data_IF_938645186405
#
_entry.id   IF_938645186405
#
_cell.length_a   1.000
_cell.length_b   1.000
_cell.length_c   1.000
_cell.angle_alpha   90.00
_cell.angle_beta   90.00
_cell.angle_gamma   90.00
#
_symmetry.space_group_name_H-M   'P 1'
#
loop_
_entity.id
_entity.type
_entity.pdbx_description
1 polymer ?
#
# COMPACT_ATOMS: atom_id res chain seq x y z
N UNK A 1 8.10 -18.85 -3.38
CA UNK A 1 7.05 -18.31 -2.34
C UNK A 1 6.63 -16.87 -2.79
N UNK A 2 5.08 -16.57 -3.21
CA UNK A 2 4.29 -15.37 -3.76
C UNK A 2 4.16 -15.04 -2.62
N UNK A 3 5.03 -13.43 -2.70
CA UNK A 3 4.67 -11.73 -1.83
C UNK A 3 4.19 -10.83 -2.72
N UNK A 4 3.39 -11.49 -3.37
CA UNK A 4 2.61 -9.65 -4.08
C UNK A 4 1.19 -9.61 -3.99
N UNK A 5 1.17 -8.19 -3.93
CA UNK A 5 -0.19 -7.62 -3.74
C UNK A 5 -0.55 -6.72 -5.33
N UNK A 6 -1.65 -7.56 -5.63
CA UNK A 6 -2.16 -6.32 -6.87
C UNK A 6 -3.69 -5.56 -6.11
N UNK A 7 -3.64 -4.39 -6.20
CA UNK A 7 -4.70 -3.34 -5.90
C UNK A 7 -5.57 -3.05 -7.23
N UNK A 8 -6.81 -2.83 -7.73
CA UNK A 8 -7.38 -2.49 -8.72
C UNK A 8 -8.18 -1.49 -8.14
N UNK A 9 -8.14 -0.43 -8.92
CA UNK A 9 -8.76 0.73 -8.80
C UNK A 9 -9.80 1.30 -10.13
N UNK A 10 -10.84 2.07 -9.97
CA UNK A 10 -11.08 2.59 -11.61
C UNK A 10 -10.42 2.91 -12.46
N UNK A 11 -9.39 3.76 -12.10
CA UNK A 11 -8.48 4.27 -13.18
C UNK A 11 -7.06 4.31 -12.77
N UNK A 12 -6.67 3.18 -11.93
CA UNK A 12 -5.76 2.71 -11.33
C UNK A 12 -5.20 1.58 -11.35
N UNK A 13 -3.85 0.89 -11.39
CA UNK A 13 -3.55 -0.74 -11.34
C UNK A 13 -2.42 -0.62 -10.06
N UNK A 14 -2.23 -0.78 -8.99
CA UNK A 14 -0.83 -1.04 -8.22
C UNK A 14 -0.41 -2.42 -8.09
N UNK A 15 0.96 -2.72 -8.52
CA UNK A 15 1.70 -4.37 -8.21
C UNK A 15 2.28 -4.01 -7.23
N UNK A 16 2.44 -4.95 -6.04
CA UNK A 16 3.35 -4.49 -5.13
C UNK A 16 3.97 -6.23 -4.86
N UNK A 17 5.37 -6.18 -5.31
CA UNK A 17 6.44 -6.88 -4.92
C UNK A 17 6.80 -7.02 -3.39
N UNK A 18 6.69 -7.49 -2.27
CA UNK A 18 7.38 -7.67 -1.50
C UNK A 18 8.65 -8.22 -1.22
N UNK A 19 8.90 -9.34 -2.21
CA UNK A 19 9.64 -10.12 -2.24
C UNK A 19 11.15 -9.11 -2.85
N UNK A 20 10.71 -8.97 -3.84
CA UNK A 20 12.28 -7.95 -4.72
C UNK A 20 11.94 -6.59 -3.98
N UNK A 21 10.94 -6.11 -3.34
CA UNK A 21 10.90 -4.98 -2.46
C UNK A 21 10.48 -3.66 -4.04
N UNK A 22 9.73 -4.20 -4.85
CA UNK A 22 9.33 -3.62 -6.12
C UNK A 22 7.88 -2.82 -6.03
N UNK A 23 7.23 -1.65 -6.58
CA UNK A 23 6.20 -1.38 -6.47
C UNK A 23 6.13 -1.04 -8.17
N UNK A 24 4.75 -1.00 -8.64
CA UNK A 24 4.35 -0.49 -9.97
C UNK A 24 3.39 -0.12 -9.46
N UNK A 25 3.30 1.26 -10.26
CA UNK A 25 1.50 1.81 -10.17
C UNK A 25 1.42 2.86 -11.59
N UNK A 26 0.25 1.94 -12.04
CA UNK A 26 0.12 2.46 -13.38
C UNK A 26 -1.35 2.92 -13.10
N UNK A 27 -1.35 4.54 -13.69
CA UNK A 27 -2.81 5.24 -13.83
C UNK A 27 -2.76 6.15 -15.24
N UNK A 28 -4.24 6.48 -15.17
CA UNK A 28 -4.27 7.28 -15.92
C UNK A 28 -3.51 9.08 -16.07
N UNK A 29 -2.77 9.14 -16.38
CA UNK A 29 -2.40 10.49 -16.78
C UNK A 29 -2.91 11.64 -15.97
N UNK A 30 -2.56 12.24 -15.18
CA UNK A 30 -3.77 13.51 -14.99
C UNK A 30 -2.81 14.73 -15.31
N UNK A 31 -3.04 15.85 -14.98
CA UNK A 31 -2.26 17.14 -15.69
C UNK A 31 -1.15 17.63 -14.42
N UNK A 32 -1.29 16.66 -13.24
CA UNK A 32 -0.26 16.90 -12.39
C UNK A 32 0.86 15.96 -12.32
N UNK A 33 0.76 15.07 -13.33
CA UNK A 33 1.97 13.74 -13.66
C UNK A 33 2.82 14.37 -14.20
N UNK A 34 3.59 15.57 -14.10
CA UNK A 34 5.16 15.47 -14.76
C UNK A 34 5.90 14.57 -14.18
N UNK A 35 7.14 14.54 -16.01
CA UNK A 35 7.88 13.51 -15.46
C UNK A 35 7.57 11.91 -15.42
N UNK A 36 6.33 11.21 -15.57
CA UNK A 36 6.22 9.81 -15.37
C UNK A 36 6.13 9.51 -17.24
N UNK A 37 6.89 7.96 -17.16
CA UNK A 37 6.64 7.04 -18.43
C UNK A 37 5.48 7.25 -19.04
N UNK A 38 4.73 7.66 -19.60
CA UNK A 38 3.34 7.67 -20.49
C UNK A 38 3.50 7.68 -21.78
N UNK A 39 2.45 6.73 -22.20
CA UNK A 39 2.08 6.12 -23.36
C UNK A 39 0.49 6.59 -23.58
N UNK A 40 0.16 6.65 -24.89
CA UNK A 40 -1.32 6.98 -25.40
C UNK A 40 -1.60 5.67 -25.71
N UNK A 41 -2.97 5.48 -25.40
CA UNK A 41 -3.58 4.21 -26.24
C UNK A 41 -4.74 4.34 -27.20
N UNK A 42 -4.53 4.48 -28.05
CA UNK A 42 -6.01 4.17 -28.59
C UNK A 42 -7.24 3.55 -28.24
N UNK A 43 -8.27 3.62 -27.95
CA UNK A 43 -9.48 3.33 -27.39
C UNK A 43 -10.44 3.39 -28.35
N UNK A 44 -11.29 2.29 -28.40
CA UNK A 44 -12.46 2.70 -29.16
C UNK A 44 -13.25 4.21 -29.07
N UNK A 45 -13.36 4.64 -27.62
CA UNK A 45 -13.97 5.74 -27.19
C UNK A 45 -12.60 7.11 -27.23
N UNK A 46 -11.73 6.88 -27.98
CA UNK A 46 -10.60 8.10 -27.66
C UNK A 46 -9.40 7.64 -27.31
N UNK A 47 -8.56 9.09 -27.52
CA UNK A 47 -7.17 8.64 -26.65
C UNK A 47 -7.19 8.69 -25.29
N UNK A 48 -6.60 7.65 -24.92
CA UNK A 48 -6.26 7.63 -23.17
C UNK A 48 -4.55 7.56 -23.23
N UNK A 49 -4.11 8.63 -22.20
CA UNK A 49 -2.89 8.68 -21.36
C UNK A 49 -2.79 7.63 -20.11
N UNK A 50 -1.36 6.69 -20.43
CA UNK A 50 -1.70 5.96 -19.21
C UNK A 50 -0.02 6.73 -18.66
N UNK A 51 0.06 6.72 -17.16
CA UNK A 51 1.67 7.09 -16.68
C UNK A 51 1.71 5.77 -15.89
N UNK A 52 3.33 5.26 -15.81
CA UNK A 52 3.08 4.59 -15.49
C UNK A 52 4.59 4.70 -14.61
N UNK A 53 4.65 4.43 -12.81
CA UNK A 53 5.49 5.32 -12.09
C UNK A 53 6.11 3.88 -11.31
N UNK A 54 7.28 3.62 -11.19
CA UNK A 54 8.24 2.93 -10.28
C UNK A 54 8.96 3.72 -9.24
N UNK A 55 8.23 3.59 -8.14
CA UNK A 55 8.72 4.21 -7.40
C UNK A 55 10.22 3.51 -6.96
N UNK A 56 11.16 4.72 -6.12
CA UNK A 56 12.40 3.78 -6.29
C UNK A 56 11.79 3.77 -4.31
N UNK A 57 12.43 2.31 -3.74
CA UNK A 57 12.37 1.73 -2.81
C UNK A 57 13.70 1.83 -2.03
N UNK A 58 14.09 2.45 -1.25
CA UNK A 58 15.74 2.26 -0.16
C UNK A 58 15.33 1.30 0.24
N UNK A 59 16.50 0.44 0.48
CA UNK A 59 16.43 -0.52 1.29
C UNK A 59 16.88 -0.15 2.93
N UNK A 60 15.66 -0.43 3.76
CA UNK A 60 15.59 0.04 5.39
C UNK A 60 14.93 -1.31 5.54
N UNK A 61 15.58 -1.58 6.75
CA UNK A 61 14.85 -2.53 7.90
C UNK A 61 14.33 -1.79 8.94
N UNK A 62 12.64 -2.61 8.46
CA UNK A 62 11.53 -1.95 9.16
C UNK A 62 11.78 -2.50 10.69
N UNK A 63 12.13 -3.52 10.70
CA UNK A 63 12.38 -3.51 12.58
C UNK A 63 13.18 -2.91 12.81
N UNK A 64 14.72 -2.48 12.14
CA UNK A 64 15.10 -2.09 13.18
C UNK A 64 14.83 -0.41 13.43
N UNK A 65 14.04 0.44 12.06
CA UNK A 65 13.23 1.39 11.96
C UNK A 65 12.29 1.57 12.98
N UNK A 66 11.56 0.60 13.48
CA UNK A 66 10.30 0.16 14.44
C UNK A 66 10.70 0.39 15.77
N UNK A 67 12.30 -0.22 16.19
CA UNK A 67 13.31 -0.20 17.92
C UNK A 67 13.22 1.10 17.81
N UNK A 68 13.94 2.01 16.80
CA UNK A 68 15.02 3.40 16.92
C UNK A 68 13.91 4.17 17.17
N UNK A 69 12.35 4.16 16.51
CA UNK A 69 11.00 4.53 16.71
C UNK A 69 10.62 5.16 18.05
N UNK A 70 10.93 3.30 18.55
CA UNK A 70 10.62 3.37 20.29
C UNK A 70 11.50 3.87 21.10
N UNK A 71 12.83 3.71 20.93
CA UNK A 71 14.26 3.86 21.40
C UNK A 71 13.71 5.81 21.94
N UNK A 72 13.39 6.49 20.58
CA UNK A 72 13.60 7.74 20.61
C UNK A 72 12.21 8.30 21.34
N UNK A 73 10.88 7.70 21.38
CA UNK A 73 10.36 8.10 22.22
C UNK A 73 10.21 8.25 23.60
N UNK A 74 10.97 6.66 24.31
CA UNK A 74 11.63 6.87 25.28
C UNK A 74 12.08 8.17 25.93
N UNK A 75 13.56 8.69 24.89
CA UNK A 75 14.45 9.33 25.18
C UNK A 75 13.90 10.59 25.17
N UNK A 76 12.99 10.85 24.53
CA UNK A 76 12.14 12.40 24.17
C UNK A 76 11.13 12.61 25.14
N UNK A 77 10.32 11.33 25.80
CA UNK A 77 9.50 11.83 26.48
C UNK A 77 8.12 11.90 25.45
N UNK A 78 8.35 11.30 24.35
CA UNK A 78 6.97 11.69 23.30
C UNK A 78 6.33 10.43 22.91
N UNK A 79 4.73 11.09 22.61
CA UNK A 79 4.01 9.42 22.48
C UNK A 79 4.53 8.42 21.37
N UNK A 80 4.73 6.95 21.69
CA UNK A 80 4.97 6.25 20.22
C UNK A 80 4.28 6.40 19.36
N UNK A 81 4.66 6.32 18.03
CA UNK A 81 3.62 6.48 17.15
C UNK A 81 2.84 5.24 16.47
N UNK A 82 2.45 4.50 17.72
CA UNK A 82 0.77 3.47 18.11
C UNK A 82 1.37 3.64 19.19
N UNK A 83 0.13 3.53 19.87
CA UNK A 83 -0.49 3.78 21.03
C UNK A 83 -1.58 2.59 21.73
N UNK A 84 -1.11 2.30 22.70
CA UNK A 84 -1.81 1.04 23.53
C UNK A 84 -3.40 0.94 23.09
N UNK A 85 -3.93 2.30 22.79
CA UNK A 85 -5.29 2.10 22.10
C UNK A 85 -5.15 1.77 20.55
N UNK A 86 -4.30 2.30 19.56
CA UNK A 86 -4.43 1.99 18.06
C UNK A 86 -4.23 0.73 18.05
N UNK A 87 -2.99 0.22 19.11
CA UNK A 87 -3.16 -1.10 18.91
C UNK A 87 -4.07 -2.23 18.99
N UNK A 88 -4.92 -1.64 20.45
CA UNK A 88 -6.50 -2.32 20.77
C UNK A 88 -7.72 -2.11 19.49
N UNK A 89 -7.65 -1.36 18.78
CA UNK A 89 -8.50 -0.85 18.08
C UNK A 89 -8.39 -1.94 16.71
N UNK A 90 -7.09 -1.40 16.52
CA UNK A 90 -6.71 -2.50 15.28
C UNK A 90 -6.77 -4.09 15.72
N UNK A 91 -6.95 -4.47 16.73
CA UNK A 91 -6.87 -6.13 16.89
C UNK A 91 -8.69 -6.29 16.75
N UNK A 92 -9.45 -5.24 17.61
CA UNK A 92 -10.99 -5.24 17.72
C UNK A 92 -11.62 -5.57 15.84
N UNK A 93 -11.19 -4.60 15.38
CA UNK A 93 -11.29 -4.59 13.79
C UNK A 93 -10.75 -6.01 13.18
N UNK A 94 -9.45 -6.60 13.45
CA UNK A 94 -9.12 -7.67 12.95
C UNK A 94 -9.99 -8.43 13.07
N UNK A 95 -10.50 -8.70 14.53
CA UNK A 95 -11.58 -10.16 14.76
C UNK A 95 -12.86 -9.57 14.00
N UNK A 96 -13.45 -8.21 13.89
CA UNK A 96 -14.87 -8.20 13.03
C UNK A 96 -14.30 -8.24 11.43
N UNK A 97 -13.37 -8.51 10.86
CA UNK A 97 -12.61 -9.19 9.90
C UNK A 97 -12.86 -10.59 9.38
N UNK A 98 -12.67 -11.28 10.53
CA UNK A 98 -12.40 -12.62 10.45
C UNK A 98 -13.60 -13.15 10.85
N UNK A 99 -15.16 -12.61 11.58
CA UNK A 99 -15.83 -12.99 11.98
C UNK A 99 -16.87 -12.85 10.48
N UNK A 100 -16.74 -11.54 10.01
CA UNK A 100 -17.60 -11.30 8.55
C UNK A 100 -16.59 -12.47 7.72
N UNK A 101 -15.61 -12.64 7.60
CA UNK A 101 -14.53 -14.23 6.51
C UNK A 101 -15.67 -15.24 7.21
N UNK A 102 -15.58 -15.74 8.23
CA UNK A 102 -16.66 -17.29 9.09
C UNK A 102 -17.75 -17.02 8.41
N UNK A 103 -18.71 -15.90 8.61
CA UNK A 103 -19.54 -15.60 8.55
C UNK A 103 -20.53 -16.21 6.49
N UNK A 104 -19.49 -15.64 6.27
CA UNK A 104 -19.66 -15.55 5.07
C UNK A 104 -19.26 -17.25 4.35
N UNK A 105 -18.56 -17.56 5.06
CA UNK A 105 -18.13 -19.28 4.51
C UNK A 105 -19.08 -20.18 4.88
N UNK A 106 -20.09 -20.09 5.28
CA UNK A 106 -21.00 -20.91 6.09
C UNK A 106 -22.31 -20.72 5.07
N UNK A 107 -22.23 -19.74 4.11
CA UNK A 107 -23.37 -19.17 2.74
C UNK A 107 -23.03 -19.52 1.67
N UNK A 108 -22.15 -20.91 1.81
CA UNK A 108 -21.50 -21.57 0.59
C UNK A 108 -21.48 -23.00 0.07
#
# INVERSE_FOLDING_TARGET
KMRKIRLFQPNSYIGIDFLEKKAEVIKLKQPEDTNVFSFDIDTHNGKKTIAIANPVIEPQNAIKLELESFVNAILTNSPTVVSELDGFLAMEVAHQILEKINSTSILV
#
